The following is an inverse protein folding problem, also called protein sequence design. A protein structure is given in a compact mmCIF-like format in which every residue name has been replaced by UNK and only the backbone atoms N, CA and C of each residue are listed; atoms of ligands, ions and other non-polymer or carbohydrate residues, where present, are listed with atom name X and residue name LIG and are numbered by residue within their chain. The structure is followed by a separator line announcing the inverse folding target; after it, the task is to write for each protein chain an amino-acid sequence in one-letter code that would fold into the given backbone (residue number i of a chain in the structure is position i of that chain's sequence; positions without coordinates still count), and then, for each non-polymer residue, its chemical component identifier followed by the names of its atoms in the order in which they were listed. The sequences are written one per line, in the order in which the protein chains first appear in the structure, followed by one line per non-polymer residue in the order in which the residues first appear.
data_IF_292680209237
#
_entry.id   IF_292680209237
#
_cell.length_a   1.000
_cell.length_b   1.000
_cell.length_c   1.000
_cell.angle_alpha   90.00
_cell.angle_beta   90.00
_cell.angle_gamma   90.00
#
_symmetry.space_group_name_H-M   'P 1'
#
loop_
_entity.id
_entity.type
_entity.pdbx_description
1 polymer ?
#
# COMPACT_ATOMS: atom_id res chain seq x y z
N UNK A 1 21.18 6.20 -27.55
CA UNK A 1 19.72 5.96 -26.81
C UNK A 1 19.74 6.46 -25.51
N UNK A 2 18.36 7.72 -26.02
CA UNK A 2 18.32 9.04 -24.89
C UNK A 2 17.71 8.57 -23.81
N UNK A 3 17.45 8.79 -23.17
CA UNK A 3 16.89 8.67 -21.24
C UNK A 3 15.75 9.73 -21.45
N UNK A 4 14.66 9.14 -21.78
CA UNK A 4 13.36 9.70 -21.69
C UNK A 4 13.14 10.81 -20.43
N UNK A 5 12.54 12.08 -20.48
CA UNK A 5 12.57 12.57 -19.27
C UNK A 5 12.01 12.40 -18.68
N UNK A 6 11.78 12.40 -17.08
CA UNK A 6 11.16 12.16 -15.63
C UNK A 6 10.03 13.45 -15.55
N UNK A 7 8.58 13.73 -16.44
CA UNK A 7 7.58 14.86 -16.53
C UNK A 7 7.33 14.62 -14.92
N UNK A 8 7.50 15.26 -14.00
CA UNK A 8 6.85 15.39 -12.79
C UNK A 8 5.63 16.22 -13.17
N UNK A 9 4.48 15.70 -13.18
CA UNK A 9 3.30 16.65 -13.71
C UNK A 9 2.65 16.86 -12.10
N UNK A 10 1.95 17.84 -12.11
CA UNK A 10 1.74 18.68 -10.77
C UNK A 10 0.09 18.49 -10.54
N UNK A 11 -0.70 17.44 -11.37
CA UNK A 11 -2.32 17.38 -11.33
C UNK A 11 -2.57 15.69 -9.98
N UNK A 12 -2.45 16.03 -8.91
CA UNK A 12 -3.17 14.89 -8.28
C UNK A 12 -3.64 16.26 -7.21
N UNK A 13 -4.92 16.45 -7.12
CA UNK A 13 -5.72 17.10 -5.71
C UNK A 13 -5.60 16.43 -4.40
N UNK A 14 -4.57 17.14 -4.07
CA UNK A 14 -4.42 17.00 -2.47
C UNK A 14 -5.12 17.99 -1.70
N UNK A 15 -5.50 19.17 -2.19
CA UNK A 15 -6.11 20.18 -1.38
C UNK A 15 -6.40 19.52 -0.59
N UNK A 16 -7.58 18.54 0.03
CA UNK A 16 -8.22 17.59 0.93
C UNK A 16 -7.45 17.26 2.35
N UNK A 17 -5.92 17.32 1.98
CA UNK A 17 -5.10 16.60 2.80
C UNK A 17 -4.72 18.72 3.76
N UNK A 18 -5.21 19.45 3.18
CA UNK A 18 -4.78 20.71 3.66
C UNK A 18 -3.41 21.50 3.86
N UNK A 19 -2.69 20.61 2.36
CA UNK A 19 -1.24 21.06 2.98
C UNK A 19 -0.93 21.84 1.98
N UNK A 20 0.09 23.03 2.41
CA UNK A 20 0.71 24.37 1.45
C UNK A 20 1.82 23.87 0.90
N UNK A 21 2.22 23.21 -0.68
CA UNK A 21 2.85 23.34 -1.38
C UNK A 21 4.42 22.31 -1.29
N UNK A 22 4.89 21.99 0.26
CA UNK A 22 5.81 21.17 0.49
C UNK A 22 5.46 19.61 0.31
N UNK A 23 4.56 18.64 -0.06
CA UNK A 23 5.03 17.71 -0.48
C UNK A 23 4.76 16.50 -2.12
N UNK A 24 5.97 16.26 -2.15
CA UNK A 24 6.39 15.17 -3.50
C UNK A 24 5.53 14.33 -3.20
N UNK A 25 4.72 14.32 -4.42
CA UNK A 25 3.88 13.24 -5.18
C UNK A 25 5.33 12.06 -5.92
N UNK A 26 5.65 11.05 -5.92
CA UNK A 26 6.16 10.08 -7.02
C UNK A 26 5.05 9.48 -7.55
N UNK A 27 5.13 9.69 -9.34
CA UNK A 27 4.45 9.05 -10.04
C UNK A 27 5.77 8.34 -10.73
N UNK A 28 6.07 6.74 -10.63
CA UNK A 28 6.43 5.94 -11.03
C UNK A 28 6.24 5.86 -12.60
N UNK A 29 6.93 6.25 -13.40
CA UNK A 29 6.71 5.50 -14.97
C UNK A 29 7.34 4.20 -15.33
N UNK A 30 6.95 3.85 -16.23
CA UNK A 30 7.29 2.26 -16.86
C UNK A 30 7.70 2.11 -18.61
N UNK A 31 8.81 0.85 -18.48
CA UNK A 31 8.98 0.83 -20.07
C UNK A 31 7.70 -0.29 -20.45
N UNK A 32 7.88 0.07 -21.65
CA UNK A 32 7.30 -1.19 -22.90
C UNK A 32 7.34 -2.55 -22.70
N UNK A 33 6.69 -3.37 -21.29
CA UNK A 33 6.37 -5.11 -21.19
C UNK A 33 5.29 -5.37 -20.53
N UNK A 34 5.27 -6.49 -20.55
CA UNK A 34 4.14 -7.26 -19.96
C UNK A 34 3.39 -6.69 -18.41
N UNK A 35 2.29 -6.75 -17.94
CA UNK A 35 1.77 -5.42 -17.13
C UNK A 35 2.58 -6.15 -15.62
N UNK A 36 2.08 -7.43 -15.43
CA UNK A 36 2.45 -8.39 -14.01
C UNK A 36 3.97 -7.89 -14.05
N UNK A 37 4.85 -8.25 -15.15
CA UNK A 37 6.27 -8.30 -15.01
C UNK A 37 6.55 -6.88 -14.39
N UNK A 38 6.31 -5.59 -15.21
CA UNK A 38 6.50 -4.67 -14.59
C UNK A 38 6.41 -4.22 -13.18
N UNK A 39 5.12 -4.58 -12.67
CA UNK A 39 5.00 -4.29 -11.44
C UNK A 39 5.69 -4.88 -10.46
N UNK A 40 5.77 -6.42 -10.69
CA UNK A 40 7.04 -7.03 -10.49
C UNK A 40 8.37 -6.65 -10.01
N UNK A 41 8.95 -5.99 -11.22
CA UNK A 41 10.14 -5.81 -11.07
C UNK A 41 9.85 -4.23 -9.77
N UNK A 42 9.18 -3.13 -9.98
CA UNK A 42 8.70 -2.24 -9.67
C UNK A 42 8.71 -2.72 -8.09
N UNK A 43 8.29 -3.48 -7.41
CA UNK A 43 7.91 -4.00 -6.52
C UNK A 43 9.59 -4.52 -5.62
N UNK A 44 9.94 -4.96 -6.65
CA UNK A 44 11.40 -5.97 -6.46
C UNK A 44 12.36 -4.78 -6.09
N UNK A 45 12.53 -3.28 -6.81
CA UNK A 45 13.52 -2.81 -6.46
C UNK A 45 12.71 -1.83 -5.34
N UNK A 46 11.51 -1.53 -4.76
CA UNK A 46 10.69 -1.26 -3.74
C UNK A 46 11.60 -1.91 -2.82
N UNK A 47 11.13 -3.22 -2.61
CA UNK A 47 11.63 -4.38 -1.68
C UNK A 47 13.46 -4.53 -1.64
N UNK A 48 14.22 -3.96 -2.58
CA UNK A 48 15.59 -3.65 -2.21
C UNK A 48 16.11 -2.45 -1.52
N UNK A 49 14.90 -1.79 -1.76
CA UNK A 49 15.93 -0.41 -1.13
C UNK A 49 14.98 -0.26 0.37
N UNK A 50 14.01 -0.81 0.40
CA UNK A 50 13.56 -0.40 1.72
C UNK A 50 14.55 -1.91 3.03
N UNK A 51 14.81 -2.84 2.16
CA UNK A 51 15.75 -3.66 3.15
C UNK A 51 17.42 -2.93 3.11
N UNK A 52 17.74 -2.12 2.35
CA UNK A 52 18.98 -1.35 2.29
C UNK A 52 19.07 -0.07 3.34
N UNK A 53 17.37 0.26 3.14
CA UNK A 53 17.61 1.60 4.35
C UNK A 53 17.12 0.78 5.53
N UNK A 54 17.14 -0.05 5.64
CA UNK A 54 16.74 -0.57 6.92
C UNK A 54 15.13 -0.34 7.63
N UNK A 55 14.25 -0.46 6.56
CA UNK A 55 13.37 -0.19 6.49
C UNK A 55 12.46 -1.75 6.56
N UNK A 56 10.90 -1.43 7.40
CA UNK A 56 9.44 -2.24 6.88
C UNK A 56 9.00 -2.06 5.82
N UNK A 57 8.87 -3.06 5.02
CA UNK A 57 7.32 -3.04 3.93
C UNK A 57 6.60 -3.88 4.60
N UNK A 58 5.02 -3.22 4.19
CA UNK A 58 3.85 -4.23 4.67
C UNK A 58 3.04 -3.70 3.73
N UNK A 59 2.51 -5.40 3.18
CA UNK A 59 1.02 -4.51 2.81
C UNK A 59 -0.07 -4.68 3.17
N UNK A 60 -0.43 -3.24 3.80
CA UNK A 60 -2.00 -3.37 4.34
C UNK A 60 -3.04 -3.81 3.76
N UNK A 61 -4.03 -4.04 4.12
CA UNK A 61 -5.14 -4.47 3.51
C UNK A 61 -6.50 -4.65 4.32
N UNK A 62 -7.67 -5.00 3.69
CA UNK A 62 -8.66 -4.94 4.75
C UNK A 62 -10.11 -5.28 4.07
N UNK A 63 -11.14 -5.14 4.79
CA UNK A 63 -12.67 -5.50 4.47
C UNK A 63 -12.80 -4.22 3.33
N UNK A 64 -13.70 -3.99 2.15
CA UNK A 64 -14.21 -2.78 1.58
C UNK A 64 -15.06 -2.08 2.63
N UNK A 65 -15.86 -3.13 2.52
CA UNK A 65 -16.97 -2.43 3.48
C UNK A 65 -17.45 -3.14 4.94
N UNK A 66 -18.07 -2.18 5.54
CA UNK A 66 -18.63 -2.58 6.65
C UNK A 66 -19.52 -3.57 6.74
N UNK A 67 -19.61 -4.86 7.54
CA UNK A 67 -20.80 -5.72 7.47
C UNK A 67 -21.37 -6.21 8.69
N UNK A 68 -22.51 -6.54 8.89
CA UNK A 68 -22.94 -6.50 9.92
C UNK A 68 -22.53 -8.18 11.30
N UNK A 69 -22.07 -7.98 12.25
CA UNK A 69 -21.33 -8.68 12.99
C UNK A 69 -22.33 -9.70 13.40
N UNK A 70 -21.79 -10.81 12.08
CA UNK A 70 -22.36 -12.21 12.74
C UNK A 70 -21.91 -13.39 13.00
N UNK A 71 -21.72 -14.39 13.62
CA UNK A 71 -20.70 -15.29 13.78
C UNK A 71 -19.92 -16.20 12.67
N UNK A 72 -20.24 -15.59 11.33
CA UNK A 72 -19.63 -15.96 10.53
C UNK A 72 -18.41 -14.87 10.09
N UNK A 73 -18.99 -13.91 10.08
CA UNK A 73 -17.73 -12.25 10.02
C UNK A 73 -16.60 -12.82 11.14
N UNK A 74 -16.98 -12.92 12.15
CA UNK A 74 -16.19 -13.12 13.24
C UNK A 74 -15.23 -14.30 13.53
N UNK A 75 -16.13 -15.92 12.46
CA UNK A 75 -15.21 -16.63 12.30
C UNK A 75 -13.93 -16.76 11.28
N UNK A 76 -14.57 -16.05 10.27
CA UNK A 76 -13.67 -15.90 9.14
C UNK A 76 -12.50 -14.54 8.80
N UNK A 77 -12.98 -13.73 9.93
CA UNK A 77 -12.14 -12.44 9.19
C UNK A 77 -11.50 -11.90 8.44
N UNK A 78 -10.40 -11.49 8.26
CA UNK A 78 -9.92 -11.28 7.22
C UNK A 78 -8.52 -12.19 6.70
N UNK A 79 -8.43 -12.76 7.55
CA UNK A 79 -7.39 -13.81 6.79
C UNK A 79 -7.58 -14.91 6.16
N UNK A 80 -8.50 -15.86 6.77
CA UNK A 80 -9.52 -16.99 6.47
C UNK A 80 -10.39 -16.29 5.71
N UNK A 81 -10.86 -15.34 5.13
CA UNK A 81 -11.32 -15.10 4.00
C UNK A 81 -10.24 -14.48 2.84
N UNK A 82 -9.16 -14.38 3.17
CA UNK A 82 -8.70 -14.53 1.77
C UNK A 82 -7.94 -15.62 1.56
N UNK A 83 -7.58 -15.97 2.45
CA UNK A 83 -7.00 -17.65 2.11
C UNK A 83 -8.05 -18.77 1.32
N UNK A 84 -9.29 -18.49 1.88
CA UNK A 84 -10.47 -19.23 1.26
C UNK A 84 -10.28 -18.57 0.11
N UNK A 85 -10.00 -17.36 -0.60
CA UNK A 85 -10.21 -17.04 -1.91
C UNK A 85 -8.83 -17.57 -2.55
N UNK A 86 -7.84 -18.23 -2.32
CA UNK A 86 -6.72 -18.61 -2.48
C UNK A 86 -5.86 -17.46 -2.64
N UNK A 87 -6.15 -16.33 -1.61
CA UNK A 87 -5.16 -15.01 -1.82
C UNK A 87 -3.93 -15.11 -0.67
N UNK A 88 -3.32 -15.87 -0.66
CA UNK A 88 -2.06 -15.87 0.63
C UNK A 88 -0.65 -15.53 -0.10
N UNK A 89 -0.09 -15.26 0.75
CA UNK A 89 1.39 -14.56 0.55
C UNK A 89 2.67 -15.83 1.10
N UNK A 90 3.00 -16.77 0.02
CA UNK A 90 3.79 -17.92 1.22
C UNK A 90 4.85 -17.47 2.10
N UNK A 91 5.82 -16.10 1.41
CA UNK A 91 7.11 -15.96 2.51
C UNK A 91 6.26 -14.06 3.35
N UNK A 92 5.31 -13.94 3.38
CA UNK A 92 5.06 -13.15 4.48
C UNK A 92 4.96 -13.36 5.65
N UNK A 93 5.04 -12.39 6.63
CA UNK A 93 4.40 -13.00 8.05
C UNK A 93 3.46 -12.00 8.13
N UNK A 94 2.66 -12.07 8.52
CA UNK A 94 0.88 -12.31 8.90
C UNK A 94 0.72 -11.63 9.97
N UNK A 95 0.53 -10.21 10.10
CA UNK A 95 -0.16 -9.42 11.23
C UNK A 95 -1.23 -9.66 12.10
N UNK A 96 -1.67 -9.28 12.77
CA UNK A 96 -2.96 -9.69 14.23
C UNK A 96 -3.94 -8.60 12.91
N UNK A 97 -5.28 -8.92 12.91
CA UNK A 97 -6.32 -8.62 12.73
C UNK A 97 -7.13 -7.19 13.80
N UNK A 98 -7.19 -5.64 13.06
CA UNK A 98 -7.33 -4.84 13.44
C UNK A 98 -9.19 -4.96 13.33
N UNK A 99 -9.59 -5.37 14.09
CA UNK A 99 -11.53 -4.79 14.04
C UNK A 99 -11.71 -3.92 14.59
N UNK A 100 -12.79 -3.00 13.32
CA UNK A 100 -13.20 -1.51 13.95
C UNK A 100 -14.69 -1.68 13.50
N UNK A 101 -15.18 -1.37 14.56
CA UNK A 101 -16.49 -1.26 14.76
C UNK A 101 -17.06 -0.06 14.77
N UNK A 102 -18.36 0.24 13.55
CA UNK A 102 -19.22 1.37 13.46
C UNK A 102 -20.22 0.98 13.52
N UNK A 103 -21.74 1.56 14.13
CA UNK A 103 -22.74 1.20 13.73
C UNK A 103 -23.31 0.08 14.13
N UNK A 104 -23.09 -0.80 14.94
CA UNK A 104 -22.83 -2.38 14.66
C UNK A 104 -22.25 -3.22 13.69
N UNK A 105 -22.07 -2.84 12.99
CA UNK A 105 -21.34 -3.20 11.82
C UNK A 105 -19.40 -3.35 11.88
N UNK A 106 -18.96 -4.54 11.18
CA UNK A 106 -17.56 -4.63 12.02
C UNK A 106 -16.55 -4.71 10.61
N UNK A 107 -15.36 -4.16 10.31
CA UNK A 107 -14.54 -3.91 9.32
C UNK A 107 -12.86 -4.88 9.44
N UNK A 108 -12.53 -5.03 9.00
CA UNK A 108 -11.60 -5.99 9.01
C UNK A 108 -10.13 -5.81 8.28
N UNK A 109 -9.00 -5.03 8.81
CA UNK A 109 -7.84 -4.55 8.42
C UNK A 109 -6.72 -5.76 9.15
N UNK A 110 -5.66 -5.37 8.55
CA UNK A 110 -4.67 -6.25 9.10
C UNK A 110 -3.05 -5.75 7.62
N UNK A 111 -1.91 -6.01 8.19
CA UNK A 111 -0.81 -5.95 7.63
C UNK A 111 -0.14 -7.43 7.22
N UNK A 112 0.75 -7.93 6.62
CA UNK A 112 1.08 -8.65 6.03
C UNK A 112 3.03 -8.11 5.62
N UNK A 113 4.10 -8.31 6.58
CA UNK A 113 5.34 -7.70 6.14
C UNK A 113 5.72 -8.60 5.21
N UNK A 114 6.60 -7.97 4.26
CA UNK A 114 7.36 -8.26 3.23
C UNK A 114 8.59 -8.68 3.70
N UNK A 115 9.22 -10.05 3.52
CA UNK A 115 10.70 -10.45 4.16
C UNK A 115 11.70 -9.88 2.74
N UNK A 116 11.35 -10.88 1.29
CA UNK A 116 11.47 -11.40 0.27
C UNK A 116 11.15 -11.14 -0.56
N UNK A 117 12.03 -11.19 -1.56
CA UNK A 117 11.64 -10.88 -3.43
C UNK A 117 10.56 -12.16 -3.68
N UNK A 118 10.66 -13.36 -2.51
CA UNK A 118 10.10 -14.15 -3.73
C UNK A 118 8.43 -14.49 -3.62
N UNK A 119 7.95 -13.08 -2.33
CA UNK A 119 6.74 -13.37 -2.41
C UNK A 119 5.95 -11.92 -2.86
N UNK A 120 6.79 -11.47 -4.17
CA UNK A 120 6.26 -10.96 -5.15
C UNK A 120 5.13 -10.80 -6.42
N UNK A 121 4.69 -12.57 -6.52
CA UNK A 121 4.02 -12.58 -7.21
C UNK A 121 2.46 -12.79 -6.24
N UNK A 122 2.83 -13.02 -5.53
CA UNK A 122 1.43 -12.86 -4.30
C UNK A 122 1.34 -11.99 -4.16
N UNK A 123 2.33 -11.01 -3.61
CA UNK A 123 2.16 -9.40 -3.47
C UNK A 123 1.14 -8.61 -4.30
N UNK A 124 1.47 -9.07 -5.71
CA UNK A 124 0.62 -8.52 -6.95
C UNK A 124 -0.76 -9.32 -6.98
N UNK A 125 -0.81 -10.53 -6.73
CA UNK A 125 -1.88 -10.72 -6.70
C UNK A 125 -2.94 -10.32 -5.78
N UNK A 126 -2.13 -10.15 -4.20
CA UNK A 126 -2.92 -9.75 -3.31
C UNK A 126 -3.59 -8.43 -3.65
N UNK A 127 -2.66 -7.37 -4.38
CA UNK A 127 -3.31 -5.22 -4.73
C UNK A 127 -4.01 -5.86 -5.38
N UNK A 128 -4.42 -7.02 -6.54
CA UNK A 128 -5.12 -6.92 -8.17
C UNK A 128 -6.69 -7.19 -7.32
N UNK A 129 -6.58 -8.63 -6.76
CA UNK A 129 -8.02 -8.82 -5.63
C UNK A 129 -8.36 -8.25 -4.62
N UNK A 130 -7.50 -7.21 -3.90
CA UNK A 130 -7.76 -6.53 -3.04
C UNK A 130 -7.92 -4.60 -3.21
N UNK A 131 -8.76 -4.08 -3.78
CA UNK A 131 -8.69 -3.08 -4.28
C UNK A 131 -8.32 -2.15 -2.91
N UNK A 132 -8.45 -1.92 -1.97
CA UNK A 132 -7.73 -1.18 -1.13
C UNK A 132 -6.75 -1.79 -0.58
N UNK A 133 -5.95 -2.34 -0.83
CA UNK A 133 -4.91 -2.77 -0.11
C UNK A 133 -3.18 -1.80 -1.41
N UNK A 134 -2.86 -1.65 -0.26
CA UNK A 134 -1.46 -0.80 -0.54
C UNK A 134 -0.40 -0.92 -0.53
N UNK A 135 0.44 -0.74 -0.22
CA UNK A 135 1.95 -0.70 0.34
C UNK A 135 2.01 0.32 1.19
N UNK A 136 2.74 -0.08 2.10
CA UNK A 136 2.87 0.61 3.73
C UNK A 136 4.52 0.32 3.69
N UNK A 137 5.38 1.40 3.85
CA UNK A 137 6.78 1.43 4.53
C UNK A 137 6.96 2.19 5.76
N UNK A 138 7.21 1.42 6.49
CA UNK A 138 7.52 2.33 8.25
C UNK A 138 8.83 1.85 8.64
N UNK A 139 9.41 3.04 9.46
CA UNK A 139 10.62 3.06 9.75
C UNK A 139 10.48 1.47 11.07
N UNK A 140 11.75 0.31 11.52
CA UNK A 140 11.39 -0.50 11.89
C UNK A 140 10.95 -0.02 13.44
N UNK A 141 11.03 1.04 14.55
CA UNK A 141 10.50 1.23 15.53
C UNK A 141 9.02 1.38 15.37
N UNK A 142 8.19 1.15 14.45
CA UNK A 142 6.92 1.80 14.64
C UNK A 142 6.12 0.45 14.35
N UNK A 143 4.90 0.41 15.09
CA UNK A 143 4.25 -0.59 14.94
C UNK A 143 3.15 -0.50 13.87
N UNK A 144 2.86 -1.58 13.04
CA UNK A 144 2.23 -1.10 12.03
C UNK A 144 0.47 -1.16 12.34
N UNK A 145 0.33 -2.17 13.63
CA UNK A 145 -1.24 -1.91 13.67
C UNK A 145 -1.70 -0.22 14.47
N UNK A 146 -0.51 0.16 15.29
CA UNK A 146 -0.89 1.77 15.34
C UNK A 146 -1.50 2.32 14.30
N UNK A 147 -0.49 2.23 13.27
CA UNK A 147 -1.00 2.85 11.81
C UNK A 147 -2.33 2.38 11.58
N UNK A 148 -2.48 1.38 11.28
CA UNK A 148 -3.57 0.69 10.33
C UNK A 148 -4.57 0.55 11.19
N UNK A 149 -4.57 1.20 12.73
CA UNK A 149 -6.03 0.84 13.67
C UNK A 149 -6.88 1.98 12.91
N UNK A 150 -6.34 3.43 12.15
CA UNK A 150 -6.97 4.38 11.48
C UNK A 150 -8.06 3.87 10.52
N UNK A 151 -7.87 3.01 9.84
CA UNK A 151 -8.56 2.57 9.08
C UNK A 151 -8.24 3.45 7.25
N UNK A 152 -8.56 2.52 6.33
CA UNK A 152 -8.52 3.20 5.38
C UNK A 152 -9.47 2.43 4.00
N UNK A 153 -9.20 3.27 3.45
CA UNK A 153 -10.62 2.70 2.11
C UNK A 153 -9.39 2.96 0.65
N UNK A 154 -9.74 2.56 -0.59
CA UNK A 154 -9.21 2.77 -1.87
C UNK A 154 -9.55 3.99 -2.61
N UNK A 155 -10.41 5.08 -1.90
CA UNK A 155 -10.34 6.71 -2.12
C UNK A 155 -9.37 7.00 -1.60
N UNK A 156 -8.38 7.80 -2.01
CA UNK A 156 -7.20 8.52 -1.60
C UNK A 156 -7.42 9.48 -0.62
N UNK A 157 -8.59 9.91 -0.91
CA UNK A 157 -9.16 11.42 -0.81
C UNK A 157 -9.89 11.19 1.25
N UNK A 158 -10.36 10.18 1.25
CA UNK A 158 -11.18 9.52 2.59
C UNK A 158 -10.07 9.02 3.13
N UNK A 159 -9.11 9.30 2.70
CA UNK A 159 -7.51 8.39 3.92
C UNK A 159 -6.81 9.25 4.86
N UNK A 160 -7.40 10.84 4.78
CA UNK A 160 -6.40 11.67 5.32
C UNK A 160 -6.30 11.87 6.54
N UNK A 161 -6.71 11.36 7.63
CA UNK A 161 -6.73 10.98 9.22
C UNK A 161 -5.54 9.70 8.88
N UNK A 162 -5.95 8.70 8.33
CA UNK A 162 -4.46 7.52 7.83
C UNK A 162 -3.20 8.43 7.03
N UNK A 163 -3.39 9.00 6.41
CA UNK A 163 -2.12 9.10 5.99
C UNK A 163 -1.15 10.78 6.54
N UNK A 164 -1.94 11.32 7.38
CA UNK A 164 -1.41 12.12 7.97
C UNK A 164 -0.66 11.65 9.12
N UNK A 165 -1.19 10.68 9.56
CA UNK A 165 -0.51 9.88 10.43
C UNK A 165 0.27 8.98 10.14
N UNK A 166 0.52 8.34 9.06
CA UNK A 166 1.71 7.44 8.44
C UNK A 166 2.77 8.74 8.22
N UNK A 167 2.18 9.88 7.87
CA UNK A 167 3.96 10.56 7.45
C UNK A 167 4.23 11.17 8.84
N UNK A 168 3.44 11.12 9.33
CA UNK A 168 3.53 12.17 11.35
C UNK A 168 4.57 10.64 12.17
N UNK A 169 4.17 9.60 11.40
CA UNK A 169 5.34 8.54 11.85
C UNK A 169 6.48 8.25 11.22
N UNK A 170 7.09 9.38 10.28
CA UNK A 170 7.93 9.01 9.00
C UNK A 170 7.59 7.95 8.23
N UNK A 171 6.78 7.52 8.08
CA UNK A 171 6.44 6.32 6.95
C UNK A 171 5.81 7.09 5.31
N UNK A 172 5.72 6.08 4.75
CA UNK A 172 4.87 6.16 3.03
C UNK A 172 3.79 5.31 2.80
N UNK A 173 2.86 5.43 2.60
CA UNK A 173 2.22 4.63 1.65
C UNK A 173 1.89 4.93 0.20
N UNK A 174 1.88 3.94 -0.53
CA UNK A 174 2.03 3.49 -2.01
C UNK A 174 0.78 2.93 -2.35
N UNK A 175 0.00 3.91 -2.76
CA UNK A 175 -1.66 3.28 -3.30
C UNK A 175 -1.17 3.12 -4.76
N UNK A 176 -1.58 1.72 -5.72
CA UNK A 176 -1.83 1.53 -6.82
C UNK A 176 -2.55 2.37 -7.60
N UNK A 177 -2.47 2.85 -8.85
CA UNK A 177 -2.75 3.61 -9.49
C UNK A 177 -3.00 3.11 -11.34
N UNK A 178 -3.28 3.00 -12.14
CA UNK A 178 -3.56 2.42 -13.32
C UNK A 178 -4.70 0.87 -13.25
N UNK A 179 -5.65 0.58 -13.99
CA UNK A 179 -6.44 -0.65 -14.25
C UNK A 179 -5.78 -1.14 -15.61
N UNK A 180 -6.36 -2.55 -16.02
CA UNK A 180 -6.10 -3.07 -16.73
C UNK A 180 -5.95 -3.35 -18.58
N UNK A 181 -6.46 -1.48 -18.65
CA UNK A 181 -6.12 -0.94 -19.60
C UNK A 181 -5.49 0.18 -20.21
N UNK A 182 -5.29 0.95 -18.54
CA UNK A 182 -4.15 2.13 -18.66
C UNK A 182 -2.70 1.97 -19.28
N UNK A 183 -2.12 2.94 -19.91
CA UNK A 183 -1.30 2.47 -20.82
C UNK A 183 -0.07 3.03 -19.27
N UNK A 184 -0.03 3.04 -17.87
CA UNK A 184 0.74 3.55 -16.97
C UNK A 184 0.07 2.46 -15.88
N UNK A 185 1.18 2.29 -14.96
CA UNK A 185 0.64 1.29 -13.85
C UNK A 185 1.88 1.29 -13.01
N UNK A 186 1.49 2.04 -11.98
CA UNK A 186 2.72 2.19 -10.85
C UNK A 186 1.67 2.49 -9.33
N UNK A 187 2.32 3.40 -8.82
CA UNK A 187 2.07 3.88 -7.34
C UNK A 187 1.84 5.16 -7.12
N UNK A 188 1.21 5.77 -6.43
CA UNK A 188 1.32 7.04 -5.79
C UNK A 188 1.56 7.04 -4.39
N UNK A 189 2.59 7.81 -4.00
CA UNK A 189 3.55 7.59 -2.92
C UNK A 189 2.56 8.80 -1.96
N UNK A 190 2.64 8.62 -0.39
CA UNK A 190 1.90 9.56 0.23
C UNK A 190 2.55 9.64 1.60
N UNK A 191 3.36 10.52 2.30
CA UNK A 191 3.95 10.20 3.38
C UNK A 191 5.90 11.16 3.84
N UNK A 192 6.45 10.43 4.46
CA UNK A 192 7.46 11.03 4.66
C UNK A 192 8.19 11.43 3.60
N UNK A 193 8.73 12.67 3.43
CA UNK A 193 10.20 13.43 2.07
C UNK A 193 11.30 12.05 2.28
N UNK A 194 11.66 11.93 3.28
CA UNK A 194 12.65 11.16 3.32
C UNK A 194 12.65 9.83 2.95
N UNK A 195 11.61 9.12 3.16
CA UNK A 195 11.33 7.53 2.32
C UNK A 195 11.43 7.88 0.79
N UNK A 196 10.26 8.89 0.28
CA UNK A 196 10.63 9.57 -0.79
C UNK A 196 11.57 9.71 -1.71
N UNK A 197 12.40 10.55 -1.02
CA UNK A 197 13.82 10.48 -1.47
C UNK A 197 14.75 9.20 -1.55
N UNK A 198 14.04 8.39 -0.97
CA UNK A 198 15.23 7.01 -1.58
C UNK A 198 14.58 6.23 -2.41
N UNK A 199 13.17 6.11 -2.73
CA UNK A 199 12.11 5.73 -4.18
C UNK A 199 12.74 6.59 -5.26
N UNK A 200 12.78 7.38 -4.98
CA UNK A 200 13.04 8.22 -5.88
C UNK A 200 14.32 8.14 -7.30
N UNK A 201 15.23 7.46 -6.55
CA UNK A 201 16.47 7.38 -7.05
C UNK A 201 16.61 5.73 -7.41
N UNK A 202 15.25 5.06 -7.54
CA UNK A 202 15.55 3.91 -8.20
C UNK A 202 14.61 3.82 -9.37
N UNK A 203 14.35 4.96 -9.68
CA UNK A 203 12.76 5.25 -10.55
C UNK A 203 13.56 6.12 -11.87
#
# INVERSE_FOLDING_TARGET
MTIDNIDIKKNIDLSFLGLNDKNISLKIKKPNSNKNISMCNLLKKIIYTTIREELYLYIATGDLDYRKKTKLANYFKLWKYLNKEGVIISEGTYIDEIEIIRNKEIKYFGAIKLNSVNSIEDTVKLLNHQINSHLLILPKNINVNDVINHGFTYTIKENKKYLLHVSNVGGLALFKEGEFDDIHCGFIGIGSSRIINYLSKIT
#
